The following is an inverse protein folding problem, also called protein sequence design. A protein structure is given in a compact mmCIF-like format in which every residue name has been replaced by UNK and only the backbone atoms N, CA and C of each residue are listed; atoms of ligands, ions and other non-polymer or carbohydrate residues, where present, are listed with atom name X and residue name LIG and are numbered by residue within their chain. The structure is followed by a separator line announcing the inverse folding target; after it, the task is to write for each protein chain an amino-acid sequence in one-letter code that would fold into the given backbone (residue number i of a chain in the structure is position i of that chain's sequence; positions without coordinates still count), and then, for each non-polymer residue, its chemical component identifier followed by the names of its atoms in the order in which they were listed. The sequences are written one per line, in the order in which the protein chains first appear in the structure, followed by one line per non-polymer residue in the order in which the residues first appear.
data_IF_754891633006
#
_entry.id   IF_754891633006
#
_cell.length_a   1.000
_cell.length_b   1.000
_cell.length_c   1.000
_cell.angle_alpha   90.00
_cell.angle_beta   90.00
_cell.angle_gamma   90.00
#
_symmetry.space_group_name_H-M   'P 1'
#
loop_
_entity.id
_entity.type
_entity.pdbx_description
1 polymer ?
#
# COMPACT_ATOMS: atom_id res chain seq x y z
N UNK A 1 -4.17 -5.01 -22.31
CA UNK A 1 -4.53 -4.94 -20.58
C UNK A 1 -4.25 -6.22 -20.00
N UNK A 2 -3.11 -7.18 -19.41
CA UNK A 2 -3.33 -8.01 -18.48
C UNK A 2 -3.64 -7.74 -17.39
N UNK A 3 -3.66 -8.71 -16.33
CA UNK A 3 -3.70 -8.68 -14.75
C UNK A 3 -2.91 -9.96 -14.18
N UNK A 4 -1.89 -9.68 -13.34
CA UNK A 4 -1.03 -10.51 -12.85
C UNK A 4 -1.12 -10.36 -11.56
N UNK A 5 -1.52 -11.52 -10.44
CA UNK A 5 -1.92 -11.40 -9.62
C UNK A 5 -0.50 -12.25 -8.68
N UNK A 6 -0.17 -11.96 -7.35
CA UNK A 6 0.90 -12.50 -6.50
C UNK A 6 0.15 -12.98 -5.54
N UNK A 7 0.84 -13.39 -4.63
CA UNK A 7 0.15 -14.77 -3.83
C UNK A 7 -0.36 -13.56 -2.31
N UNK A 8 0.41 -12.42 -2.19
CA UNK A 8 -0.28 -11.80 -1.24
C UNK A 8 -1.83 -11.47 -0.78
N UNK A 9 -2.88 -11.41 -1.73
CA UNK A 9 -4.08 -11.29 -2.00
C UNK A 9 -4.68 -11.51 -3.30
N UNK A 10 -4.48 -12.73 -3.04
CA UNK A 10 -5.66 -13.00 -4.43
C UNK A 10 -7.19 -13.20 -4.28
N UNK A 11 -7.51 -12.84 -3.47
CA UNK A 11 -8.83 -12.51 -3.32
C UNK A 11 -8.84 -10.49 -3.76
N UNK A 12 -8.26 -9.78 -3.48
CA UNK A 12 -8.89 -8.39 -3.70
C UNK A 12 -8.08 -8.35 -5.68
N UNK A 13 -6.71 -9.39 -6.21
CA UNK A 13 -6.78 -9.21 -7.51
C UNK A 13 -8.60 -9.97 -8.38
N UNK A 14 -9.27 -10.86 -7.73
CA UNK A 14 -9.90 -11.54 -8.50
C UNK A 14 -11.36 -10.84 -8.23
N UNK A 15 -11.31 -9.88 -7.64
CA UNK A 15 -12.46 -9.45 -7.51
C UNK A 15 -12.03 -7.99 -8.45
N UNK A 16 -11.03 -7.59 -8.74
CA UNK A 16 -10.24 -6.73 -9.53
C UNK A 16 -10.97 -7.23 -11.25
N UNK A 17 -10.12 -8.54 -11.43
CA UNK A 17 -10.66 -8.89 -12.67
C UNK A 17 -11.68 -9.69 -13.46
N UNK A 18 -12.94 -9.87 -11.57
CA UNK A 18 -13.93 -9.70 -11.97
C UNK A 18 -15.16 -8.69 -12.31
N UNK A 19 -14.83 -7.30 -11.73
CA UNK A 19 -14.96 -5.73 -11.90
C UNK A 19 -14.97 -5.63 -13.41
N UNK A 20 -13.48 -5.83 -13.63
CA UNK A 20 -12.79 -5.34 -14.73
C UNK A 20 -13.58 -6.07 -15.91
N UNK A 21 -13.74 -7.42 -15.45
CA UNK A 21 -14.27 -8.29 -17.00
C UNK A 21 -13.17 -8.60 -17.78
N UNK A 22 -12.09 -8.87 -16.83
CA UNK A 22 -10.55 -9.00 -17.21
C UNK A 22 -10.17 -10.30 -16.58
N UNK A 23 -9.77 -11.35 -16.84
CA UNK A 23 -8.85 -12.39 -16.41
C UNK A 23 -7.65 -12.24 -16.16
N UNK A 24 -7.46 -12.94 -15.14
CA UNK A 24 -5.90 -13.14 -14.56
C UNK A 24 -5.12 -14.23 -15.29
N UNK A 25 -3.69 -13.48 -15.69
CA UNK A 25 -2.45 -14.03 -16.21
C UNK A 25 -2.58 -15.36 -15.67
N UNK A 26 -2.82 -16.82 -16.43
CA UNK A 26 -1.88 -17.81 -15.84
C UNK A 26 -0.40 -17.90 -15.74
N UNK A 27 -0.54 -17.83 -14.69
CA UNK A 27 1.26 -18.08 -13.60
C UNK A 27 0.96 -19.22 -12.23
N UNK A 28 2.04 -19.70 -12.35
CA UNK A 28 2.61 -20.41 -10.87
C UNK A 28 3.39 -19.52 -10.29
N UNK A 29 3.18 -18.90 -9.11
CA UNK A 29 4.07 -18.80 -8.08
C UNK A 29 4.28 -19.95 -7.15
N UNK A 30 5.20 -19.97 -6.28
CA UNK A 30 5.49 -20.97 -5.49
C UNK A 30 6.96 -20.86 -4.82
N UNK A 31 6.99 -21.35 -3.60
CA UNK A 31 8.54 -21.55 -3.09
C UNK A 31 9.34 -22.92 -3.03
N UNK A 32 10.51 -23.11 -3.70
CA UNK A 32 11.52 -24.06 -3.54
C UNK A 32 11.40 -24.71 -1.83
N UNK A 33 11.86 -26.05 -1.85
CA UNK A 33 12.10 -26.35 -0.03
C UNK A 33 12.96 -25.55 0.43
N UNK A 34 13.60 -24.92 -0.10
CA UNK A 34 14.94 -23.60 0.82
C UNK A 34 13.96 -22.69 1.15
N UNK A 35 12.66 -22.38 0.19
CA UNK A 35 12.18 -20.71 0.78
C UNK A 35 12.15 -19.91 -0.67
N UNK A 36 13.38 -20.21 -1.63
CA UNK A 36 13.38 -19.39 -2.64
C UNK A 36 11.86 -19.02 -3.48
N UNK A 37 11.78 -18.31 -4.27
CA UNK A 37 10.45 -17.94 -4.68
C UNK A 37 10.77 -18.60 -6.48
N UNK A 38 10.01 -19.06 -7.16
CA UNK A 38 10.10 -19.44 -8.05
C UNK A 38 7.79 -18.82 -8.87
N UNK A 39 8.75 -18.28 -10.28
CA UNK A 39 7.48 -17.31 -10.86
C UNK A 39 7.88 -18.13 -12.25
N UNK A 40 6.75 -18.69 -12.71
CA UNK A 40 6.35 -18.90 -14.19
C UNK A 40 5.37 -18.37 -14.48
N UNK A 41 5.24 -17.62 -15.96
CA UNK A 41 4.37 -17.15 -16.70
C UNK A 41 3.94 -18.05 -17.87
N UNK A 42 2.28 -18.86 -17.23
CA UNK A 42 2.06 -19.95 -18.49
C UNK A 42 1.28 -19.25 -19.75
N UNK A 43 1.34 -18.09 -20.13
CA UNK A 43 0.73 -17.53 -21.18
C UNK A 43 1.76 -16.39 -21.50
N UNK A 44 1.21 -16.30 -23.00
CA UNK A 44 1.79 -15.23 -24.20
C UNK A 44 1.58 -13.80 -23.33
N UNK A 45 2.31 -12.97 -23.11
CA UNK A 45 1.69 -11.42 -22.92
C UNK A 45 2.97 -10.52 -23.21
N UNK A 46 3.43 -10.98 -24.31
CA UNK A 46 4.36 -10.24 -25.49
C UNK A 46 3.55 -8.88 -25.25
N UNK A 47 4.40 -7.97 -25.22
CA UNK A 47 3.48 -6.50 -26.52
C UNK A 47 2.83 -5.91 -25.26
N UNK A 48 1.90 -7.11 -24.07
CA UNK A 48 0.71 -6.30 -23.57
C UNK A 48 1.31 -5.25 -22.48
N UNK A 49 0.61 -4.73 -22.08
CA UNK A 49 0.79 -3.60 -20.85
C UNK A 49 -0.21 -4.49 -19.54
N UNK A 50 0.81 -4.78 -18.41
CA UNK A 50 0.39 -5.78 -17.17
C UNK A 50 0.59 -4.58 -16.15
N UNK A 51 -0.67 -5.16 -15.28
CA UNK A 51 -1.32 -4.86 -13.81
C UNK A 51 -1.12 -5.91 -12.86
N UNK A 52 0.95 -5.46 -12.31
CA UNK A 52 0.84 -7.19 -11.49
C UNK A 52 0.33 -6.31 -10.02
N UNK A 53 -0.47 -7.22 -9.29
CA UNK A 53 -1.15 -6.72 -8.13
C UNK A 53 -0.57 -7.39 -6.98
N UNK A 54 0.32 -6.95 -6.47
CA UNK A 54 1.21 -7.36 -5.21
C UNK A 54 1.55 -6.70 -3.87
N UNK A 55 0.98 -7.08 -2.83
CA UNK A 55 0.83 -5.94 -1.56
C UNK A 55 2.33 -6.77 -0.91
N UNK A 56 2.83 -5.76 -0.47
CA UNK A 56 4.21 -5.93 0.47
C UNK A 56 3.54 -5.84 2.21
N UNK A 57 2.80 -6.62 2.34
CA UNK A 57 1.72 -6.98 3.76
C UNK A 57 2.98 -7.74 4.54
N UNK A 58 2.41 -7.89 5.43
CA UNK A 58 3.33 -9.81 5.94
C UNK A 58 2.73 -10.67 5.47
N UNK A 59 4.13 -11.76 4.94
CA UNK A 59 5.21 -11.61 5.55
C UNK A 59 6.04 -10.14 4.45
N UNK A 60 6.60 -9.22 5.13
CA UNK A 60 7.07 -8.61 4.15
C UNK A 60 7.85 -8.49 2.85
N UNK A 61 9.14 -9.72 4.04
CA UNK A 61 10.43 -9.66 2.82
C UNK A 61 10.14 -10.97 1.76
N UNK A 62 9.48 -12.34 2.02
CA UNK A 62 8.95 -12.82 0.82
C UNK A 62 7.99 -11.94 -0.26
N UNK A 63 6.62 -11.30 0.36
CA UNK A 63 6.02 -10.53 -0.64
C UNK A 63 6.40 -9.55 -1.42
N UNK A 64 7.73 -8.55 -1.23
CA UNK A 64 8.82 -7.60 -1.28
C UNK A 64 9.83 -8.78 -2.58
N UNK A 65 9.76 -9.90 -2.41
CA UNK A 65 10.89 -10.78 -3.14
C UNK A 65 10.38 -11.19 -4.34
N UNK A 66 8.95 -11.70 -4.20
CA UNK A 66 7.76 -12.11 -5.22
C UNK A 66 7.50 -11.15 -5.85
N UNK A 67 7.20 -9.48 -5.65
CA UNK A 67 7.27 -8.83 -6.04
C UNK A 67 8.26 -8.30 -7.57
N UNK A 68 9.47 -8.32 -6.75
CA UNK A 68 10.66 -7.80 -7.24
C UNK A 68 10.63 -8.76 -8.41
N UNK A 69 10.69 -10.62 -8.48
CA UNK A 69 10.77 -11.65 -9.26
C UNK A 69 9.87 -10.89 -10.31
N UNK A 70 8.34 -11.38 -9.91
CA UNK A 70 6.93 -10.94 -10.82
C UNK A 70 7.61 -9.97 -12.09
N UNK A 71 8.13 -8.78 -11.66
CA UNK A 71 8.50 -7.59 -12.35
C UNK A 71 9.20 -8.05 -13.35
N UNK A 72 10.65 -8.51 -13.03
CA UNK A 72 11.72 -9.14 -14.00
C UNK A 72 11.14 -10.07 -14.70
N UNK A 73 10.72 -11.14 -14.39
CA UNK A 73 9.59 -12.49 -14.85
C UNK A 73 8.93 -11.64 -16.04
N UNK A 74 8.32 -10.93 -15.92
CA UNK A 74 7.57 -9.85 -16.80
C UNK A 74 8.15 -8.80 -18.35
N UNK A 75 9.04 -8.32 -17.50
CA UNK A 75 10.00 -7.75 -18.09
C UNK A 75 10.76 -8.73 -19.32
N UNK A 76 11.51 -9.80 -18.62
CA UNK A 76 12.14 -10.72 -19.32
C UNK A 76 10.78 -11.66 -20.35
N UNK A 77 9.77 -11.91 -20.57
CA UNK A 77 8.44 -11.89 -21.45
C UNK A 77 7.89 -10.65 -22.30
N UNK A 78 8.96 -9.72 -22.05
CA UNK A 78 8.45 -8.89 -23.28
C UNK A 78 7.11 -7.71 -23.08
N UNK A 79 6.96 -7.92 -21.63
CA UNK A 79 5.89 -6.81 -21.55
C UNK A 79 6.33 -5.58 -22.00
N UNK A 80 4.99 -5.00 -22.84
CA UNK A 80 4.80 -3.68 -22.94
C UNK A 80 5.22 -2.46 -21.89
N UNK A 81 4.54 -2.26 -20.59
CA UNK A 81 4.58 -1.65 -19.82
C UNK A 81 4.17 -2.49 -18.54
N UNK A 82 4.70 -2.65 -17.65
CA UNK A 82 4.37 -2.55 -16.24
C UNK A 82 4.22 -1.85 -15.30
N UNK A 83 2.77 -1.69 -14.50
CA UNK A 83 2.25 -1.14 -13.52
C UNK A 83 2.09 -2.31 -12.17
N UNK A 84 3.62 -1.80 -10.84
CA UNK A 84 3.06 -2.48 -9.86
C UNK A 84 1.99 -1.77 -9.16
N UNK A 85 0.81 -2.46 -8.99
CA UNK A 85 -0.32 -2.49 -8.01
C UNK A 85 0.01 -2.67 -6.52
N UNK A 86 0.28 -1.86 -6.09
CA UNK A 86 0.79 -2.15 -4.56
C UNK A 86 -0.36 -1.61 -3.51
N UNK A 87 -1.00 -2.60 -2.82
CA UNK A 87 -1.68 -2.22 -2.00
C UNK A 87 -1.32 -1.82 -1.17
N UNK A 88 -0.84 -2.10 -0.44
CA UNK A 88 0.20 -2.16 1.03
C UNK A 88 1.75 -1.60 0.53
N UNK A 89 2.14 -0.90 0.83
CA UNK A 89 3.60 -0.12 0.61
C UNK A 89 4.62 -0.69 1.81
N UNK A 90 5.08 -1.31 1.80
CA UNK A 90 5.91 -2.26 2.58
C UNK A 90 7.03 -1.55 2.87
N UNK A 91 8.10 -1.46 4.34
CA UNK A 91 8.51 -0.51 4.53
C UNK A 91 9.02 1.21 4.35
N UNK A 92 7.71 1.49 4.30
CA UNK A 92 7.22 2.73 4.12
C UNK A 92 7.29 3.23 5.39
N UNK A 93 7.54 3.25 6.30
CA UNK A 93 7.82 4.03 7.75
C UNK A 93 9.17 4.16 8.15
N UNK A 94 9.96 3.56 7.01
CA UNK A 94 11.34 4.39 7.47
C UNK A 94 11.80 5.00 5.97
N UNK A 95 10.89 6.34 5.80
CA UNK A 95 10.92 7.17 5.05
C UNK A 95 12.06 8.30 5.31
N UNK A 96 13.13 8.61 6.56
CA UNK A 96 13.69 9.33 7.02
C UNK A 96 14.62 8.46 8.19
N UNK A 97 15.47 9.55 8.03
CA UNK A 97 16.80 8.52 9.29
C UNK A 97 15.67 9.28 10.24
N UNK A 98 15.30 8.79 11.52
CA UNK A 98 15.08 9.41 12.78
C UNK A 98 16.38 9.32 13.45
N UNK A 99 17.45 8.39 13.66
CA UNK A 99 18.54 8.41 14.18
C UNK A 99 19.35 8.26 13.48
N UNK A 100 20.92 8.66 14.19
CA UNK A 100 21.82 8.51 12.97
C UNK A 100 22.48 6.67 12.53
N UNK A 101 22.58 6.52 11.34
CA UNK A 101 23.44 5.24 11.28
C UNK A 101 21.88 4.18 11.06
N UNK A 102 20.99 4.72 10.72
CA UNK A 102 19.88 4.00 10.00
C UNK A 102 19.68 4.15 8.51
N UNK A 103 19.15 2.93 8.25
CA UNK A 103 18.20 3.03 6.55
C UNK A 103 17.34 4.04 6.24
N UNK A 104 17.12 4.26 4.98
CA UNK A 104 15.80 4.70 4.65
C UNK A 104 15.29 3.82 3.64
N UNK A 105 14.80 3.00 4.07
CA UNK A 105 14.49 1.30 4.03
C UNK A 105 13.15 1.77 2.63
N UNK A 106 12.25 2.96 2.97
CA UNK A 106 11.66 2.91 1.38
C UNK A 106 12.21 3.54 0.04
N UNK A 107 13.45 4.23 0.62
CA UNK A 107 14.03 4.84 -0.50
C UNK A 107 14.64 3.41 -1.56
N UNK A 108 14.94 2.58 -0.91
CA UNK A 108 16.13 1.24 -1.04
C UNK A 108 14.93 0.63 -1.82
N UNK A 109 13.57 0.10 -1.16
CA UNK A 109 12.53 -0.44 -1.70
C UNK A 109 11.70 0.09 -2.96
N UNK A 110 11.95 1.40 -2.97
CA UNK A 110 11.77 1.95 -4.30
C UNK A 110 12.41 1.91 -5.74
N UNK A 111 14.08 1.87 -5.17
CA UNK A 111 14.98 1.61 -5.87
C UNK A 111 14.81 0.51 -6.70
N UNK A 112 14.78 -0.46 -5.86
CA UNK A 112 14.56 -1.81 -5.93
C UNK A 112 13.44 -2.41 -7.17
N UNK A 113 12.12 -1.61 -7.13
CA UNK A 113 10.88 -2.00 -7.75
C UNK A 113 11.53 -1.50 -9.05
N UNK A 114 11.94 -0.13 -9.00
CA UNK A 114 12.46 0.42 -10.58
C UNK A 114 13.62 -0.55 -11.05
N UNK A 115 14.35 -0.50 -10.49
CA UNK A 115 15.49 -1.75 -11.34
C UNK A 115 15.13 -2.87 -11.75
N UNK A 116 14.11 -3.63 -11.25
CA UNK A 116 13.68 -5.09 -11.08
C UNK A 116 12.65 -4.40 -12.78
N UNK A 117 11.96 -3.02 -13.00
CA UNK A 117 11.69 -2.91 -14.20
C UNK A 117 10.19 -2.77 -14.28
N UNK A 118 9.49 -2.27 -13.37
CA UNK A 118 8.18 -1.50 -12.75
C UNK A 118 8.46 -0.20 -13.80
N UNK A 119 8.02 0.36 -14.35
CA UNK A 119 7.18 1.32 -15.10
C UNK A 119 6.03 2.36 -14.90
N UNK A 120 5.51 1.91 -13.76
CA UNK A 120 4.51 2.77 -13.12
C UNK A 120 4.30 1.99 -11.54
N UNK A 121 4.27 2.87 -10.24
CA UNK A 121 2.77 2.36 -9.08
C UNK A 121 2.07 2.88 -9.17
N UNK A 122 1.06 1.98 -8.63
CA UNK A 122 0.02 2.15 -7.85
C UNK A 122 -0.03 2.02 -6.50
N UNK A 123 -0.28 3.00 -5.45
CA UNK A 123 -0.39 2.28 -3.98
C UNK A 123 -1.82 2.96 -3.27
N UNK A 124 -1.89 2.61 -2.24
CA UNK A 124 -3.01 2.99 -1.73
C UNK A 124 -2.47 3.67 0.15
N UNK A 125 -3.08 4.93 0.06
CA UNK A 125 -2.64 5.59 1.90
C UNK A 125 -0.92 5.12 2.09
N UNK A 126 0.03 5.82 1.11
CA UNK A 126 1.49 5.87 1.53
C UNK A 126 1.34 5.89 2.87
N UNK A 127 2.53 5.81 4.08
CA UNK A 127 2.67 6.59 5.30
C UNK A 127 2.80 7.83 5.06
N UNK A 128 3.81 8.40 4.29
CA UNK A 128 3.87 9.46 4.00
C UNK A 128 4.41 10.03 2.71
N UNK A 129 3.30 11.07 2.04
CA UNK A 129 3.15 11.10 0.68
C UNK A 129 4.43 11.65 0.44
N UNK A 130 5.46 12.25 0.46
CA UNK A 130 7.09 11.99 0.33
C UNK A 130 7.61 11.15 -0.72
N UNK A 131 6.95 10.03 -0.23
CA UNK A 131 7.69 8.66 -0.45
C UNK A 131 7.55 8.48 -2.12
N UNK A 132 5.98 9.08 -2.45
CA UNK A 132 6.37 9.44 -4.34
C UNK A 132 7.50 9.80 -5.18
N UNK A 133 8.11 10.79 -4.14
CA UNK A 133 9.44 11.78 -4.59
C UNK A 133 10.26 10.75 -4.81
N UNK A 134 10.77 9.70 -3.97
CA UNK A 134 11.69 8.72 -4.11
C UNK A 134 11.38 7.41 -5.24
N UNK A 135 10.70 7.64 -6.20
CA UNK A 135 10.15 7.12 -7.52
C UNK A 135 10.87 7.88 -8.53
N UNK A 136 11.48 7.54 -9.77
CA UNK A 136 11.86 8.33 -11.02
C UNK A 136 10.86 8.15 -11.55
N UNK A 137 10.06 6.84 -11.38
CA UNK A 137 8.74 6.52 -12.53
C UNK A 137 7.44 7.03 -11.45
N UNK A 138 6.09 7.38 -12.53
CA UNK A 138 5.06 7.73 -12.40
C UNK A 138 4.84 6.92 -10.87
N UNK A 139 4.08 7.65 -9.90
CA UNK A 139 3.43 6.78 -9.07
C UNK A 139 2.10 7.56 -8.82
N UNK A 140 1.09 6.48 -8.59
CA UNK A 140 -0.56 6.71 -8.13
C UNK A 140 -0.75 6.49 -6.91
N UNK A 141 -0.90 7.54 -5.73
CA UNK A 141 -1.13 7.14 -4.23
C UNK A 141 -2.64 7.57 -4.70
N UNK A 142 -2.94 6.22 -4.27
CA UNK A 142 -4.73 6.57 -4.40
C UNK A 142 -5.24 6.50 -2.18
N UNK A 143 -6.00 7.07 -2.22
CA UNK A 143 -6.69 7.24 -1.28
C UNK A 143 -7.94 6.53 -0.80
N UNK A 144 -7.94 5.48 0.47
CA UNK A 144 -9.25 4.70 1.27
C UNK A 144 -10.33 5.70 1.27
N UNK A 145 -9.78 6.67 2.17
CA UNK A 145 -10.70 7.73 2.79
C UNK A 145 -12.10 7.90 1.80
N UNK A 146 -11.94 7.87 0.50
CA UNK A 146 -13.58 8.06 0.04
C UNK A 146 -14.28 7.10 0.31
N UNK A 147 -13.88 5.69 0.43
CA UNK A 147 -14.54 4.26 0.28
C UNK A 147 -15.19 4.05 1.64
N UNK A 148 -14.23 4.30 2.92
CA UNK A 148 -14.45 4.57 3.71
C UNK A 148 -15.85 5.49 4.41
N UNK A 149 -15.43 6.47 3.78
CA UNK A 149 -16.73 7.69 4.56
C UNK A 149 -18.18 7.35 3.25
N UNK A 150 -18.03 6.51 2.63
CA UNK A 150 -19.18 6.23 1.80
C UNK A 150 -19.23 5.12 2.22
N UNK A 151 -19.05 4.01 3.06
CA UNK A 151 -19.21 2.39 3.99
C UNK A 151 -19.75 2.90 5.45
N UNK A 152 -19.33 4.06 5.93
CA UNK A 152 -19.86 4.73 7.32
C UNK A 152 -21.53 5.50 7.20
N UNK A 153 -21.41 6.18 6.07
CA UNK A 153 -22.59 6.92 5.90
C UNK A 153 -23.61 5.62 5.52
N UNK A 154 -23.97 4.59 4.90
CA UNK A 154 -24.60 3.68 4.54
C UNK A 154 -24.69 2.71 5.87
N UNK A 155 -23.72 2.79 7.07
CA UNK A 155 -24.09 1.38 7.76
C UNK A 155 -23.99 2.56 9.09
N UNK A 156 -23.77 3.38 9.46
CA UNK A 156 -24.21 4.05 10.68
C UNK A 156 -25.22 5.72 9.95
N UNK A 157 -26.32 5.81 11.13
CA UNK A 157 -26.86 6.72 11.17
C UNK A 157 -26.44 8.12 11.89
N UNK A 158 -26.34 8.86 11.41
CA UNK A 158 -25.35 10.16 11.46
C UNK A 158 -25.62 11.22 12.82
N UNK A 159 -26.04 10.25 14.08
CA UNK A 159 -26.31 11.04 15.22
C UNK A 159 -25.09 10.59 16.12
N UNK A 160 -24.09 11.08 16.79
CA UNK A 160 -23.21 10.83 17.40
C UNK A 160 -21.76 10.17 17.18
N UNK A 161 -21.24 10.72 15.64
CA UNK A 161 -20.37 9.79 15.39
C UNK A 161 -19.31 11.00 15.68
N UNK A 162 -18.05 10.59 15.65
CA UNK A 162 -16.65 11.56 15.98
C UNK A 162 -15.42 10.99 15.58
N UNK A 163 -14.67 11.24 14.55
CA UNK A 163 -13.11 11.09 13.90
C UNK A 163 -12.47 11.05 15.33
N UNK A 164 -11.87 10.65 15.19
CA UNK A 164 -10.31 9.77 16.00
C UNK A 164 -8.72 9.63 15.86
N UNK A 165 -8.32 10.79 15.55
CA UNK A 165 -7.05 10.30 15.07
C UNK A 165 -6.01 9.55 16.09
N UNK A 166 -5.60 8.65 15.94
CA UNK A 166 -4.72 7.51 17.31
C UNK A 166 -3.53 8.17 17.59
N UNK A 167 -3.20 9.23 16.89
CA UNK A 167 -2.18 9.66 17.25
C UNK A 167 -1.84 10.82 16.10
N UNK A 168 -0.62 11.97 16.40
CA UNK A 168 -0.16 13.21 15.56
C UNK A 168 -0.07 12.89 13.87
N UNK A 169 0.48 11.56 14.20
CA UNK A 169 0.61 11.28 12.40
C UNK A 169 -0.74 10.85 11.40
N UNK A 170 -1.55 10.26 12.55
CA UNK A 170 -3.27 10.25 11.71
C UNK A 170 -4.16 11.35 11.73
N UNK A 171 -3.62 12.20 12.15
CA UNK A 171 -4.60 13.37 12.37
C UNK A 171 -4.85 13.53 10.84
N UNK A 172 -4.19 13.91 9.56
CA UNK A 172 -4.34 14.58 8.23
C UNK A 172 -5.86 13.52 7.81
N UNK A 173 -5.31 12.50 7.78
CA UNK A 173 -6.41 11.33 7.63
C UNK A 173 -7.53 11.38 8.56
N UNK A 174 -7.31 11.65 9.62
CA UNK A 174 -8.87 11.32 10.08
C UNK A 174 -9.75 12.84 10.22
N UNK A 175 -9.04 14.02 9.48
CA UNK A 175 -9.20 15.20 9.54
C UNK A 175 -9.98 15.03 7.93
N UNK A 176 -9.32 14.42 6.72
CA UNK A 176 -9.86 14.18 5.75
C UNK A 176 -11.43 13.60 5.98
N UNK A 177 -11.23 12.15 6.42
CA UNK A 177 -12.43 11.04 6.76
C UNK A 177 -13.28 12.18 7.10
N UNK A 178 -13.39 12.73 8.15
CA UNK A 178 -14.27 13.82 9.43
C UNK A 178 -14.64 14.64 8.88
N UNK A 179 -14.30 15.17 7.81
CA UNK A 179 -14.61 16.00 6.53
C UNK A 179 -15.63 15.60 5.32
N UNK A 180 -15.50 14.49 4.81
CA UNK A 180 -16.30 13.59 3.98
C UNK A 180 -17.46 13.49 4.77
N UNK A 181 -17.63 12.70 6.34
CA UNK A 181 -18.50 12.71 7.47
C UNK A 181 -19.47 14.12 7.92
N UNK A 182 -18.69 14.79 7.82
CA UNK A 182 -19.62 16.52 8.34
C UNK A 182 -19.43 15.95 10.12
N UNK A 183 -18.26 15.35 10.44
CA UNK A 183 -18.38 15.29 11.95
C UNK A 183 -17.04 15.74 12.63
N UNK A 184 -16.87 15.91 13.66
CA UNK A 184 -15.64 16.45 14.63
C UNK A 184 -14.84 15.53 14.51
N UNK A 185 -13.27 15.81 15.02
CA UNK A 185 -12.40 15.21 14.89
C UNK A 185 -11.84 15.65 16.23
N UNK A 186 -11.56 14.30 16.59
CA UNK A 186 -10.69 13.90 18.62
C UNK A 186 -9.21 13.70 17.77
N UNK A 187 -7.67 13.94 18.25
CA UNK A 187 -6.64 13.31 18.75
C UNK A 187 -6.23 13.40 19.60
N UNK A 188 -5.86 11.58 19.38
CA UNK A 188 -5.09 10.89 20.81
C UNK A 188 -3.59 11.45 20.82
N UNK A 189 -3.36 12.26 21.73
CA UNK A 189 -2.08 12.61 22.39
C UNK A 189 -1.09 11.17 22.84
N UNK A 190 -0.20 10.66 21.65
CA UNK A 190 0.33 9.17 22.35
C UNK A 190 1.79 9.60 22.67
N UNK A 191 2.09 9.60 23.88
CA UNK A 191 3.45 9.73 24.14
C UNK A 191 4.00 8.20 24.48
N UNK A 192 5.52 8.28 24.54
CA UNK A 192 6.06 7.28 24.41
C UNK A 192 7.54 7.45 25.13
N UNK A 193 7.01 7.48 26.85
CA UNK A 193 8.15 8.13 27.56
C UNK A 193 9.88 7.36 27.70
N UNK A 194 9.66 5.71 27.23
CA UNK A 194 10.35 4.55 27.30
C UNK A 194 10.33 3.72 26.42
N UNK A 195 10.98 2.85 25.82
CA UNK A 195 10.92 1.88 24.47
C UNK A 195 9.71 0.74 24.99
N UNK A 196 9.15 0.80 26.06
CA UNK A 196 8.08 -0.31 26.24
C UNK A 196 7.04 0.13 26.63
N UNK A 197 6.36 1.04 26.69
CA UNK A 197 4.84 1.68 27.26
C UNK A 197 4.82 2.47 26.95
N UNK A 198 3.38 2.68 26.17
CA UNK A 198 2.43 3.30 25.70
C UNK A 198 1.32 3.90 26.64
N UNK A 199 2.04 5.23 27.09
CA UNK A 199 0.55 5.54 27.47
C UNK A 199 -0.37 7.05 26.57
N UNK A 200 -2.05 6.27 26.38
CA UNK A 200 -2.51 7.00 25.98
C UNK A 200 -3.27 8.67 26.73
N UNK A 201 -3.29 9.81 26.79
CA UNK A 201 -4.25 10.59 26.92
C UNK A 201 -5.13 11.39 25.92
N UNK A 202 -6.32 11.15 26.37
CA UNK A 202 -7.36 12.11 25.86
C UNK A 202 -7.23 13.26 25.74
N UNK A 203 -6.97 14.71 25.10
CA UNK A 203 -7.38 15.48 25.05
C UNK A 203 -8.59 16.42 25.96
N UNK A 204 -8.35 17.01 26.75
CA UNK A 204 -9.39 18.07 27.35
C UNK A 204 -10.00 18.64 26.19
N UNK A 205 -11.40 19.10 26.32
CA UNK A 205 -12.49 19.39 24.97
C UNK A 205 -12.08 20.66 24.97
N UNK A 206 -11.28 21.70 24.41
CA UNK A 206 -11.31 22.92 23.88
C UNK A 206 -12.42 23.32 23.40
N UNK A 207 -13.66 24.40 24.59
CA UNK A 207 -14.78 25.10 24.30
C UNK A 207 -13.91 25.96 23.64
N UNK A 208 -14.47 26.21 22.37
CA UNK A 208 -14.40 27.67 21.62
C UNK A 208 -15.47 28.31 21.60
N UNK A 209 -15.77 29.03 22.54
CA UNK A 209 -16.71 30.36 22.53
C UNK A 209 -16.78 30.98 21.57
#
# INVERSE_FOLDING_TARGET
MKILTGNSNKHLSQKISKFLKNRLVNSNIRKFADGEIYIEINENIRGNSIFLIQSVSSPANDNLMELLLSIDALKRSSAKNITAVIPYFGYARQDRKVVPRTSISAKLVSNLIEKAGADRVVTVDLHSGQIQGFFDIPVDNLFATPIFARHIKKKLKKNNIICVAPDVGGTARARALGKLLNVDLAIVDKRRPAVSYTHLTLPTRWDVG
#
